data_IF_244075754684
#
_entry.id   IF_244075754684
#
_cell.length_a   1.000
_cell.length_b   1.000
_cell.length_c   1.000
_cell.angle_alpha   90.00
_cell.angle_beta   90.00
_cell.angle_gamma   90.00
#
_symmetry.space_group_name_H-M   'P 1'
#
loop_
_entity.id
_entity.type
_entity.pdbx_description
1 polymer ?
#
# COMPACT_ATOMS: atom_id res chain seq x y z
N UNK A 1 -0.60 -4.22 -20.47
CA UNK A 1 -0.70 -3.87 -18.93
C UNK A 1 -0.27 -5.17 -18.31
N UNK A 2 0.78 -4.72 -16.91
CA UNK A 2 1.15 -5.55 -15.90
C UNK A 2 -0.01 -6.21 -15.18
N UNK A 3 -0.19 -7.45 -15.05
CA UNK A 3 -1.10 -8.18 -14.07
C UNK A 3 -0.36 -8.12 -12.70
N UNK A 4 -1.11 -7.61 -11.60
CA UNK A 4 -0.97 -7.58 -10.08
C UNK A 4 -0.81 -8.85 -9.83
N UNK A 5 0.64 -9.28 -9.32
CA UNK A 5 1.22 -10.97 -9.01
C UNK A 5 0.59 -11.21 -7.62
N UNK A 6 0.45 -9.84 -6.88
CA UNK A 6 0.48 -10.86 -5.35
C UNK A 6 -1.08 -10.53 -4.87
N UNK A 7 -2.40 -10.73 -5.52
CA UNK A 7 -3.67 -10.72 -5.41
C UNK A 7 -3.76 -11.90 -4.39
N UNK A 8 -4.33 -11.74 -3.37
CA UNK A 8 -5.19 -12.59 -2.42
C UNK A 8 -6.44 -12.87 -2.58
N UNK A 9 -6.51 -14.06 -1.55
CA UNK A 9 -8.31 -14.14 -1.15
C UNK A 9 -8.46 -12.67 -0.58
N UNK A 10 -9.87 -12.46 -0.37
CA UNK A 10 -10.47 -11.37 0.54
C UNK A 10 -10.74 -12.30 2.03
N UNK A 11 -10.57 -11.04 2.89
CA UNK A 11 -10.89 -11.57 4.22
C UNK A 11 -11.36 -10.06 4.88
N UNK A 12 -12.16 -10.17 6.14
CA UNK A 12 -12.79 -9.36 7.12
C UNK A 12 -11.17 -9.37 7.56
N UNK A 13 -10.67 -7.83 7.95
CA UNK A 13 -9.55 -7.23 8.41
C UNK A 13 -10.02 -6.51 9.69
N UNK A 14 -10.47 -6.71 10.52
CA UNK A 14 -10.81 -6.51 11.79
C UNK A 14 -9.26 -6.86 12.90
N UNK A 15 -8.65 -5.69 13.43
CA UNK A 15 -7.54 -6.14 14.75
C UNK A 15 -8.23 -5.80 16.17
N UNK A 16 -8.96 -6.90 16.11
CA UNK A 16 -9.88 -7.38 17.50
C UNK A 16 -9.77 -8.62 18.05
N UNK A 17 -10.25 -8.56 19.13
CA UNK A 17 -10.41 -9.95 19.91
C UNK A 17 -11.63 -10.24 20.69
N UNK A 18 -11.58 -11.22 21.20
CA UNK A 18 -13.43 -11.34 21.53
C UNK A 18 -12.84 -11.07 23.20
N UNK A 19 -11.42 -10.87 23.70
CA UNK A 19 -11.42 -9.95 24.83
C UNK A 19 -11.63 -8.36 24.92
N UNK A 20 -11.66 -7.77 23.84
CA UNK A 20 -11.59 -6.04 23.89
C UNK A 20 -10.42 -5.81 23.41
N UNK A 21 -9.53 -6.55 23.72
CA UNK A 21 -7.88 -6.32 22.70
C UNK A 21 -7.95 -6.08 21.44
N UNK A 22 -6.90 -5.03 21.18
CA UNK A 22 -6.36 -5.08 19.56
C UNK A 22 -5.71 -6.18 19.18
N UNK A 23 -5.42 -6.94 18.17
CA UNK A 23 -4.44 -8.06 18.01
C UNK A 23 -4.01 -7.56 16.97
N UNK A 24 -2.91 -7.57 16.79
CA UNK A 24 -2.18 -7.34 15.48
C UNK A 24 -2.13 -7.82 14.53
N UNK A 25 -2.49 -7.25 13.18
CA UNK A 25 -2.72 -8.11 11.89
C UNK A 25 -1.33 -8.24 11.59
N UNK A 26 -1.05 -8.98 10.68
CA UNK A 26 -0.12 -9.04 9.49
C UNK A 26 0.03 -8.38 8.31
N UNK A 27 1.11 -8.33 7.59
CA UNK A 27 0.84 -7.39 6.63
C UNK A 27 0.09 -7.83 5.74
N UNK A 28 0.34 -9.30 5.46
CA UNK A 28 -0.62 -9.85 4.44
C UNK A 28 -2.50 -9.94 4.14
N UNK A 29 -2.24 -9.57 5.41
CA UNK A 29 -3.72 -9.39 6.44
C UNK A 29 -4.14 -7.94 5.78
N UNK A 30 -3.58 -7.26 6.21
CA UNK A 30 -3.62 -5.60 6.60
C UNK A 30 -4.24 -4.91 5.11
N UNK A 31 -3.38 -5.45 4.10
CA UNK A 31 -3.13 -5.28 2.73
C UNK A 31 -4.01 -5.64 1.74
N UNK A 32 -5.03 -6.92 2.15
CA UNK A 32 -5.64 -7.79 1.74
C UNK A 32 -6.85 -7.12 1.79
N UNK A 33 -7.25 -5.75 1.01
CA UNK A 33 -8.52 -5.11 1.03
C UNK A 33 -8.40 -4.54 -0.54
N UNK A 34 -9.62 -4.34 -1.25
CA UNK A 34 -10.06 -4.50 -2.43
C UNK A 34 -9.21 -2.34 -2.36
N UNK A 35 -9.47 -1.77 -1.57
CA UNK A 35 -9.04 -0.24 -1.99
C UNK A 35 -7.13 -0.07 -1.99
N UNK A 36 -6.82 -1.22 -1.09
CA UNK A 36 -5.21 -0.98 -0.77
C UNK A 36 -4.24 -2.31 -2.08
N UNK A 37 -5.44 -2.94 -2.04
CA UNK A 37 -4.50 -4.16 -3.54
C UNK A 37 -4.93 -2.99 -4.69
N UNK A 38 -6.21 -2.10 -5.08
CA UNK A 38 -5.65 -1.44 -6.34
C UNK A 38 -4.74 -0.23 -6.22
N UNK A 39 -4.42 0.27 -5.12
CA UNK A 39 -3.08 1.24 -4.75
C UNK A 39 -1.92 0.39 -5.35
N UNK A 40 -2.29 -1.01 -4.65
CA UNK A 40 -1.03 -1.58 -4.63
C UNK A 40 -0.20 -1.76 -6.38
N UNK A 41 -1.92 -2.26 -7.01
CA UNK A 41 -1.74 -2.49 -8.31
C UNK A 41 -1.50 -1.42 -9.29
N UNK A 42 -1.59 -0.15 -8.54
CA UNK A 42 -1.19 1.48 -9.78
C UNK A 42 0.51 1.15 -9.29
N UNK A 43 0.81 1.60 -8.35
CA UNK A 43 2.01 1.81 -7.96
C UNK A 43 2.76 0.51 -8.73
N UNK A 44 2.67 -0.90 -8.82
CA UNK A 44 3.01 -1.75 -9.47
C UNK A 44 3.18 -1.73 -11.20
N UNK A 45 2.09 -0.60 -11.37
CA UNK A 45 2.11 -0.91 -13.28
C UNK A 45 2.78 0.64 -13.40
N UNK A 46 3.47 0.97 -12.79
CA UNK A 46 4.02 2.45 -12.64
C UNK A 46 5.18 2.16 -12.58
N UNK A 47 6.19 1.03 -12.00
CA UNK A 47 7.67 1.46 -12.13
C UNK A 47 7.19 -0.02 -13.44
N UNK A 48 9.14 -0.36 -13.77
CA UNK A 48 9.18 -0.70 -14.56
C UNK A 48 10.58 -2.22 -14.44
N UNK A 49 10.42 -2.38 -13.14
CA UNK A 49 11.42 -3.61 -13.14
C UNK A 49 11.07 -5.00 -12.59
N UNK A 50 12.01 -6.03 -11.86
CA UNK A 50 10.90 -6.95 -12.12
C UNK A 50 10.88 -7.15 -10.19
N UNK A 51 9.69 -8.38 -10.67
CA UNK A 51 9.36 -8.20 -9.37
C UNK A 51 10.41 -9.08 -8.22
N UNK A 52 11.09 -9.67 -8.42
CA UNK A 52 12.23 -10.02 -7.21
C UNK A 52 12.09 -7.99 -6.81
N UNK A 53 12.85 -7.45 -7.30
CA UNK A 53 13.36 -6.11 -6.94
C UNK A 53 12.00 -4.99 -6.74
N UNK A 54 10.84 -5.59 -7.28
CA UNK A 54 10.19 -4.62 -6.89
C UNK A 54 9.56 -5.16 -5.19
N UNK A 55 9.98 -6.81 -4.59
CA UNK A 55 9.33 -7.14 -3.78
C UNK A 55 10.19 -6.62 -2.38
N UNK A 56 11.68 -6.48 -3.21
CA UNK A 56 12.59 -5.86 -2.05
C UNK A 56 12.89 -4.46 -1.82
N UNK A 57 12.50 -3.61 -3.27
CA UNK A 57 12.77 -2.04 -2.87
C UNK A 57 11.05 -1.43 -2.13
N UNK A 58 9.71 -2.52 -2.93
CA UNK A 58 8.41 -1.50 -2.46
C UNK A 58 7.66 -2.71 -1.30
N UNK A 59 7.46 -3.73 -1.75
CA UNK A 59 6.73 -4.64 -1.11
C UNK A 59 7.48 -4.72 0.73
N UNK A 60 8.41 -5.27 0.56
CA UNK A 60 9.13 -5.34 2.31
C UNK A 60 8.86 -3.85 2.70
N UNK A 61 9.24 -2.70 2.28
CA UNK A 61 9.07 -1.66 3.35
C UNK A 61 7.45 -1.40 3.31
N UNK A 62 6.67 -1.57 2.59
CA UNK A 62 5.67 -1.75 2.47
C UNK A 62 4.77 -2.01 3.76
N UNK A 63 5.01 -3.57 3.46
CA UNK A 63 4.61 -4.65 4.35
C UNK A 63 4.73 -3.96 6.53
N UNK A 64 6.21 -3.82 6.10
CA UNK A 64 6.40 -3.29 7.21
C UNK A 64 6.09 -2.06 8.34
N UNK A 65 5.74 -0.70 7.04
CA UNK A 65 4.68 0.38 7.49
C UNK A 65 3.06 0.00 7.88
N UNK A 66 2.83 -0.81 7.08
CA UNK A 66 1.44 -1.78 7.22
C UNK A 66 1.74 -2.12 8.60
N UNK A 67 2.06 -3.03 8.96
CA UNK A 67 2.27 -3.53 10.46
C UNK A 67 2.34 -2.40 11.40
N UNK A 68 3.67 -1.58 11.29
CA UNK A 68 3.40 -0.55 12.17
C UNK A 68 2.80 0.47 12.67
N UNK A 69 2.22 0.98 11.26
CA UNK A 69 0.98 2.17 11.49
C UNK A 69 -0.34 1.27 12.01
N UNK A 70 -0.98 -0.07 11.92
CA UNK A 70 -1.65 -0.46 11.54
C UNK A 70 -3.39 0.17 12.36
N UNK A 71 -2.79 0.67 13.31
CA UNK A 71 -3.72 1.46 14.15
C UNK A 71 -4.03 2.83 14.07
N UNK A 72 -3.00 3.51 13.62
CA UNK A 72 -3.02 4.94 13.37
C UNK A 72 -3.84 5.57 12.59
N UNK A 73 -4.53 6.72 12.77
CA UNK A 73 -5.30 7.64 12.09
C UNK A 73 -3.92 8.45 11.28
N UNK A 74 -4.79 8.65 10.08
CA UNK A 74 -3.54 9.84 9.17
C UNK A 74 -3.83 11.17 10.01
N UNK A 75 -5.28 11.49 10.77
CA UNK A 75 -5.37 13.08 11.26
C UNK A 75 -6.41 12.32 12.27
N UNK A 76 -6.96 13.53 13.35
CA UNK A 76 -8.09 13.16 14.08
C UNK A 76 -9.44 13.82 13.37
N UNK A 77 -9.53 14.46 12.78
CA UNK A 77 -10.78 15.25 12.14
C UNK A 77 -10.56 15.40 10.82
N UNK A 78 -9.51 14.62 9.74
CA UNK A 78 -9.61 15.19 8.35
C UNK A 78 -9.70 13.72 7.40
N UNK A 79 -9.83 13.82 6.64
CA UNK A 79 -9.49 12.04 5.82
C UNK A 79 -9.03 11.26 6.35
N UNK A 80 -8.50 10.35 6.32
CA UNK A 80 -8.33 8.79 7.10
C UNK A 80 -8.18 9.08 8.62
N UNK A 81 -9.27 9.86 8.98
CA UNK A 81 -9.42 9.62 10.63
C UNK A 81 -9.63 9.00 11.26
N UNK A 82 -9.51 7.37 10.38
CA UNK A 82 -10.36 6.38 11.53
C UNK A 82 -9.22 5.10 11.59
N UNK A 83 -8.99 4.37 12.02
CA UNK A 83 -8.08 3.38 12.19
C UNK A 83 -7.94 2.74 11.32
N UNK A 84 -6.66 2.55 11.20
CA UNK A 84 -5.86 2.42 9.78
C UNK A 84 -5.75 3.09 8.44
N UNK A 85 -6.16 4.43 9.16
CA UNK A 85 -6.31 5.56 8.38
C UNK A 85 -4.73 6.10 8.12
N UNK A 86 -3.15 6.24 8.62
CA UNK A 86 -2.30 6.37 8.19
C UNK A 86 -1.39 4.84 7.17
N UNK A 87 -1.98 3.88 7.03
CA UNK A 87 -1.51 2.97 5.97
C UNK A 87 -2.25 3.59 4.71
N UNK A 88 -3.60 3.56 5.00
CA UNK A 88 -4.20 4.71 3.78
C UNK A 88 -3.89 5.64 2.89
N UNK A 89 -3.69 6.23 4.23
CA UNK A 89 -2.78 7.78 3.41
C UNK A 89 -1.37 7.28 2.82
N UNK A 90 -0.72 6.41 3.60
CA UNK A 90 1.03 6.25 2.97
C UNK A 90 0.52 5.60 1.11
N UNK A 91 -0.60 4.91 1.35
CA UNK A 91 -0.35 4.13 -0.06
C UNK A 91 -0.96 5.11 -1.15
N UNK A 92 -2.05 6.08 -0.93
CA UNK A 92 -2.33 6.94 -1.23
C UNK A 92 -1.40 7.83 -2.10
N UNK A 93 0.26 7.90 -1.29
CA UNK A 93 0.35 9.13 -1.39
C UNK A 93 1.57 8.69 -2.21
N UNK A 94 2.28 7.41 -2.30
CA UNK A 94 2.85 6.59 -2.77
C UNK A 94 2.69 6.02 -4.56
N UNK A 95 0.95 6.02 -4.32
CA UNK A 95 0.55 5.70 -5.99
C UNK A 95 0.34 7.14 -6.19
N UNK A 96 0.03 8.24 -6.11
CA UNK A 96 0.10 9.22 -6.53
C UNK A 96 1.50 10.23 -7.23
N UNK A 97 2.45 9.77 -6.07
CA UNK A 97 3.97 10.05 -6.46
C UNK A 97 4.43 9.35 -7.57
N UNK A 98 3.94 8.43 -7.69
CA UNK A 98 4.45 6.98 -8.71
C UNK A 98 3.96 7.57 -9.88
N UNK A 99 2.36 7.78 -10.11
CA UNK A 99 1.58 8.74 -10.99
C UNK A 99 2.13 9.55 -11.71
N UNK A 100 2.36 10.94 -10.63
CA UNK A 100 3.09 11.86 -11.08
C UNK A 100 4.68 11.48 -11.14
N UNK A 101 5.46 11.22 -11.13
CA UNK A 101 6.58 10.78 -11.23
C UNK A 101 6.39 10.85 -13.02
N UNK A 102 6.28 9.42 -13.40
CA UNK A 102 5.67 9.07 -14.64
C UNK A 102 5.04 9.60 -15.35
N UNK A 103 4.20 10.64 -15.42
CA UNK A 103 3.60 11.51 -16.04
C UNK A 103 3.64 13.00 -16.55
N UNK A 104 4.97 13.54 -15.17
CA UNK A 104 5.14 15.08 -15.22
C UNK A 104 6.15 14.83 -14.60
N UNK A 105 7.08 14.19 -14.25
CA UNK A 105 8.67 14.58 -13.73
C UNK A 105 9.39 14.19 -14.55
N UNK A 106 9.20 13.07 -15.00
CA UNK A 106 10.00 11.85 -15.91
C UNK A 106 9.94 12.67 -17.19
N UNK A 107 11.25 13.03 -18.46
CA UNK A 107 10.86 13.17 -19.89
C UNK A 107 10.36 12.12 -20.45
N UNK A 108 9.84 11.98 -22.00
CA UNK A 108 9.42 10.73 -22.74
C UNK A 108 10.55 9.73 -22.72
N UNK A 109 10.46 8.63 -22.50
CA UNK A 109 10.88 7.69 -22.57
C UNK A 109 11.73 7.11 -21.63
N UNK A 110 11.99 8.04 -20.53
CA UNK A 110 12.57 8.00 -19.58
C UNK A 110 12.02 6.30 -18.65
N UNK A 111 12.92 5.95 -17.59
CA UNK A 111 12.50 4.67 -17.16
C UNK A 111 12.00 5.00 -15.79
N UNK A 112 10.82 4.75 -14.88
CA UNK A 112 10.17 5.39 -13.63
C UNK A 112 11.11 5.15 -12.64
N UNK A 113 12.12 4.12 -12.39
CA UNK A 113 13.35 4.07 -11.86
C UNK A 113 14.21 4.99 -11.77
N UNK A 114 14.56 5.69 -12.57
CA UNK A 114 15.42 6.50 -12.87
C UNK A 114 15.58 7.56 -11.60
#
# INVERSE_FOLDING_TARGET
MKIWPFTRKRQDITPSNEDGWITPLSAKELLNTPIRQKLLSILWQKVSMSQDLFIKLYQQPIDRYAELVQLLPASENHHHSHLGGMLDHGLEVISFAAKLRQSYLLPPGAAPEV
#
